data_IF_341330356815
#
_entry.id   IF_341330356815
#
_cell.length_a   1.000
_cell.length_b   1.000
_cell.length_c   1.000
_cell.angle_alpha   90.00
_cell.angle_beta   90.00
_cell.angle_gamma   90.00
#
_symmetry.space_group_name_H-M   'P 1'
#
loop_
_entity.id
_entity.type
_entity.pdbx_description
1 polymer ?
#
# COMPACT_ATOMS: atom_id res chain seq x y z
N UNK A 1 -10.65 1.04 36.55
CA UNK A 1 -11.40 -0.70 35.55
C UNK A 1 -11.36 -0.62 34.30
N UNK A 2 -9.72 -2.07 33.85
CA UNK A 2 -10.33 -1.74 32.27
C UNK A 2 -10.93 -3.01 31.96
N UNK A 3 -11.20 -3.14 31.07
CA UNK A 3 -12.22 -4.03 30.34
C UNK A 3 -11.46 -4.49 29.51
N UNK A 4 -11.50 -6.20 29.19
CA UNK A 4 -11.01 -7.01 28.32
C UNK A 4 -11.24 -6.60 26.70
N UNK A 5 -11.52 -5.68 26.30
CA UNK A 5 -11.58 -5.34 24.70
C UNK A 5 -10.73 -4.29 24.53
N UNK A 6 -10.42 -4.63 23.22
CA UNK A 6 -9.39 -3.58 22.02
C UNK A 6 -9.75 -2.10 22.45
N UNK A 7 -8.40 -1.22 22.03
CA UNK A 7 -8.76 -0.06 22.09
C UNK A 7 -9.72 0.44 21.46
N UNK A 8 -10.62 1.58 21.61
CA UNK A 8 -11.79 2.41 20.63
C UNK A 8 -12.77 1.67 20.72
N UNK A 9 -13.32 0.36 21.53
CA UNK A 9 -13.82 -0.15 21.90
C UNK A 9 -15.74 0.25 23.16
N UNK A 10 -16.55 0.32 22.52
CA UNK A 10 -17.68 1.16 23.27
C UNK A 10 -18.89 -0.04 23.62
N UNK A 11 -18.91 0.52 25.13
CA UNK A 11 -19.86 -0.53 25.70
C UNK A 11 -21.04 -0.02 26.29
N UNK A 12 -22.15 -0.41 25.69
CA UNK A 12 -23.77 0.33 26.74
C UNK A 12 -23.70 -0.25 28.44
N UNK A 13 -24.45 0.87 28.87
CA UNK A 13 -24.94 0.72 30.34
C UNK A 13 -25.89 0.53 30.09
N UNK A 14 -25.91 -0.93 31.16
CA UNK A 14 -27.28 -1.11 31.67
C UNK A 14 -27.61 -1.14 33.02
N UNK A 15 -29.16 -0.66 33.24
CA UNK A 15 -29.43 -0.88 34.69
C UNK A 15 -29.72 -2.16 35.21
N UNK A 16 -29.70 -2.95 34.27
CA UNK A 16 -30.30 -4.40 34.97
C UNK A 16 -29.85 -4.99 34.20
N UNK A 17 -29.16 -6.07 34.64
CA UNK A 17 -28.46 -7.68 33.50
C UNK A 17 -29.32 -8.69 34.63
N UNK A 18 -30.67 -9.20 33.45
CA UNK A 18 -31.25 -10.53 33.75
C UNK A 18 -30.95 -11.23 32.71
N UNK A 19 -30.71 -12.59 33.14
CA UNK A 19 -29.94 -13.96 32.54
C UNK A 19 -31.03 -15.44 33.01
N UNK A 20 -31.38 -16.32 32.33
CA UNK A 20 -31.86 -17.61 32.32
C UNK A 20 -30.75 -18.11 31.34
N UNK A 21 -29.62 -18.72 32.31
CA UNK A 21 -28.53 -19.82 31.84
C UNK A 21 -28.56 -20.91 32.97
N UNK A 22 -28.04 -21.84 32.01
CA UNK A 22 -28.66 -23.04 33.20
C UNK A 22 -28.53 -24.46 32.41
N UNK A 23 -27.83 -25.68 32.81
CA UNK A 23 -27.38 -26.80 31.71
C UNK A 23 -29.15 -27.85 32.81
N UNK A 24 -29.55 -28.44 31.46
CA UNK A 24 -30.57 -28.93 31.01
C UNK A 24 -30.14 -30.80 31.80
N UNK A 25 -29.14 -30.60 32.26
CA UNK A 25 -28.17 -32.18 32.28
C UNK A 25 -28.48 -32.85 33.29
N UNK A 26 -29.79 -32.90 34.66
CA UNK A 26 -29.78 -33.77 35.39
C UNK A 26 -31.56 -34.21 34.97
N UNK A 27 -31.07 -36.04 34.74
CA UNK A 27 -31.92 -37.09 34.75
C UNK A 27 -33.35 -36.74 35.85
N UNK A 28 -32.68 -36.50 37.11
CA UNK A 28 -33.69 -36.14 37.91
C UNK A 28 -34.47 -35.32 38.33
N UNK A 29 -34.20 -34.20 37.47
CA UNK A 29 -35.61 -32.70 37.21
C UNK A 29 -36.22 -33.26 36.13
N UNK A 30 -36.77 -34.24 35.03
CA UNK A 30 -37.01 -33.56 34.08
C UNK A 30 -38.11 -32.94 33.68
N UNK A 31 -39.15 -32.95 34.91
CA UNK A 31 -40.57 -32.03 34.52
C UNK A 31 -40.26 -30.60 36.00
N UNK A 32 -39.61 -30.40 36.61
CA UNK A 32 -38.71 -29.70 37.64
C UNK A 32 -38.36 -28.49 36.33
N UNK A 33 -37.56 -28.79 35.47
CA UNK A 33 -36.23 -28.16 34.59
C UNK A 33 -37.36 -27.08 33.73
N UNK A 34 -38.36 -27.25 32.97
CA UNK A 34 -39.40 -26.89 32.27
C UNK A 34 -40.10 -24.97 32.44
N UNK A 35 -40.40 -25.98 34.10
CA UNK A 35 -41.51 -24.92 34.18
C UNK A 35 -40.58 -23.93 35.31
N UNK A 36 -39.65 -24.69 35.89
CA UNK A 36 -38.15 -23.59 36.82
C UNK A 36 -37.93 -22.58 35.92
N UNK A 37 -37.50 -23.06 34.55
CA UNK A 37 -36.92 -21.93 33.71
C UNK A 37 -38.19 -20.86 33.30
N UNK A 38 -39.76 -21.72 33.24
CA UNK A 38 -40.82 -20.53 32.86
C UNK A 38 -41.00 -20.05 33.85
N UNK A 39 -41.08 -20.32 35.08
CA UNK A 39 -40.85 -19.25 35.95
C UNK A 39 -39.87 -17.81 36.19
N UNK A 40 -38.58 -18.44 36.02
CA UNK A 40 -37.60 -17.08 35.83
C UNK A 40 -37.93 -16.63 34.86
N UNK A 41 -37.99 -17.05 33.81
CA UNK A 41 -38.38 -16.32 32.68
C UNK A 41 -39.98 -15.17 32.39
N UNK A 42 -40.86 -15.56 33.62
CA UNK A 42 -42.03 -14.52 33.61
C UNK A 42 -41.06 -13.97 34.76
N UNK A 43 -40.13 -13.25 35.83
CA UNK A 43 -39.58 -12.81 36.34
C UNK A 43 -39.16 -12.05 35.80
N UNK A 44 -37.68 -12.42 34.48
CA UNK A 44 -37.40 -11.47 34.00
C UNK A 44 -38.47 -10.97 33.04
N UNK A 45 -38.84 -11.14 32.55
CA UNK A 45 -40.25 -10.80 31.86
C UNK A 45 -40.76 -9.45 32.18
N UNK A 46 -41.62 -9.86 33.44
CA UNK A 46 -41.56 -8.52 34.73
C UNK A 46 -40.89 -7.54 34.73
N UNK A 47 -39.57 -7.98 34.75
CA UNK A 47 -38.43 -6.80 34.91
C UNK A 47 -37.98 -6.22 34.02
N UNK A 48 -38.30 -6.93 33.31
CA UNK A 48 -37.65 -6.39 31.78
C UNK A 48 -38.56 -5.01 31.18
N UNK A 49 -37.12 -3.73 31.29
CA UNK A 49 -37.36 -2.85 30.45
C UNK A 49 -36.58 -1.69 29.82
N UNK A 50 -36.80 -0.52 29.42
CA UNK A 50 -35.72 0.23 28.94
C UNK A 50 -34.63 -0.13 29.47
N UNK A 51 -33.60 0.12 29.11
CA UNK A 51 -31.87 0.04 29.59
C UNK A 51 -31.47 -1.16 30.14
N UNK A 52 -32.26 -2.59 30.25
CA UNK A 52 -32.00 -3.52 30.88
C UNK A 52 -31.44 -4.77 29.67
N UNK A 53 -30.59 -5.40 29.91
CA UNK A 53 -29.73 -6.43 29.42
C UNK A 53 -30.52 -7.71 29.84
N UNK A 54 -31.15 -8.55 28.19
CA UNK A 54 -31.57 -9.78 28.83
C UNK A 54 -30.97 -10.88 27.86
N UNK A 55 -30.81 -12.18 28.63
CA UNK A 55 -29.63 -12.82 28.43
C UNK A 55 -30.99 -14.15 28.57
N UNK A 56 -31.05 -14.98 27.26
CA UNK A 56 -31.58 -16.45 27.57
C UNK A 56 -30.89 -17.34 26.86
N UNK A 57 -30.54 -18.50 27.57
CA UNK A 57 -29.75 -19.70 26.30
C UNK A 57 -31.11 -20.99 26.36
N UNK A 58 -30.77 -21.21 25.22
CA UNK A 58 -31.50 -22.09 24.65
C UNK A 58 -33.24 -22.16 25.11
N UNK A 59 -33.66 -20.73 24.66
CA UNK A 59 -34.94 -20.00 24.81
C UNK A 59 -35.79 -21.12 23.96
N UNK A 60 -37.06 -21.61 25.05
CA UNK A 60 -38.11 -22.56 24.66
C UNK A 60 -37.36 -24.10 24.68
N UNK A 61 -36.66 -24.29 25.01
CA UNK A 61 -36.12 -26.15 25.21
C UNK A 61 -37.10 -26.46 26.09
N UNK A 62 -36.84 -28.34 26.06
CA UNK A 62 -37.60 -29.02 27.38
C UNK A 62 -39.06 -28.78 26.84
N UNK A 63 -39.55 -28.84 25.86
CA UNK A 63 -40.76 -28.70 25.35
C UNK A 63 -40.96 -29.31 23.23
N UNK A 64 -41.84 -29.54 22.72
CA UNK A 64 -42.51 -29.68 21.41
C UNK A 64 -42.21 -28.14 20.74
N UNK A 65 -41.10 -29.17 19.64
CA UNK A 65 -40.23 -28.01 18.99
C UNK A 65 -40.94 -26.82 18.42
N UNK A 66 -42.19 -27.25 18.26
CA UNK A 66 -43.14 -25.97 17.54
C UNK A 66 -43.62 -25.18 18.26
N UNK A 67 -44.38 -25.92 19.41
CA UNK A 67 -44.64 -24.59 20.30
C UNK A 67 -43.57 -24.23 21.06
N UNK A 68 -42.51 -25.06 21.06
CA UNK A 68 -41.06 -24.02 22.22
C UNK A 68 -40.55 -22.98 20.59
N UNK A 69 -40.43 -22.82 19.76
CA UNK A 69 -40.21 -21.93 18.69
C UNK A 69 -41.03 -20.55 19.20
N UNK A 70 -42.46 -21.48 18.51
CA UNK A 70 -43.25 -20.38 18.64
C UNK A 70 -43.50 -19.49 20.17
N UNK A 71 -43.46 -20.01 21.34
CA UNK A 71 -43.06 -19.35 22.73
C UNK A 71 -41.69 -18.36 22.84
N UNK A 72 -40.83 -19.29 22.43
CA UNK A 72 -39.26 -18.06 22.58
C UNK A 72 -39.17 -16.94 21.39
N UNK A 73 -40.15 -16.93 20.28
CA UNK A 73 -40.66 -16.02 19.53
C UNK A 73 -41.62 -14.75 20.27
N UNK A 74 -42.36 -15.33 21.25
CA UNK A 74 -43.42 -14.68 21.47
C UNK A 74 -42.66 -13.74 22.94
N UNK A 75 -41.76 -14.30 23.63
CA UNK A 75 -41.39 -13.77 25.01
C UNK A 75 -40.54 -12.73 24.45
N UNK A 76 -39.59 -13.06 23.15
CA UNK A 76 -38.48 -12.41 22.82
C UNK A 76 -38.67 -10.65 21.90
N UNK A 77 -40.10 -11.18 21.89
CA UNK A 77 -41.04 -9.91 20.98
C UNK A 77 -41.30 -9.37 22.28
N UNK A 78 -41.87 -9.75 23.31
CA UNK A 78 -42.46 -9.00 24.58
C UNK A 78 -41.40 -8.22 25.09
N UNK A 79 -40.14 -8.67 25.19
CA UNK A 79 -39.51 -8.26 26.11
C UNK A 79 -38.36 -7.21 25.30
N UNK A 80 -38.63 -7.04 23.76
CA UNK A 80 -38.23 -6.32 22.94
C UNK A 80 -39.40 -5.03 22.87
N UNK A 81 -40.08 -5.17 23.10
CA UNK A 81 -41.61 -4.52 22.87
C UNK A 81 -41.26 -3.32 24.19
N UNK A 82 -40.47 -3.69 24.80
CA UNK A 82 -40.06 -2.81 26.82
C UNK A 82 -39.37 -2.10 26.34
N UNK A 83 -38.24 -1.89 25.33
CA UNK A 83 -37.22 -1.18 25.04
C UNK A 83 -35.83 -2.15 25.32
N UNK A 84 -35.99 -3.36 26.51
CA UNK A 84 -34.93 -4.23 26.86
C UNK A 84 -33.89 -4.66 25.17
N UNK A 85 -32.69 -4.74 25.50
CA UNK A 85 -31.90 -5.30 24.98
C UNK A 85 -31.41 -6.72 25.22
N UNK A 86 -31.95 -7.48 24.33
CA UNK A 86 -32.03 -9.19 24.56
C UNK A 86 -30.83 -9.45 23.23
N UNK A 87 -30.74 -10.61 24.05
CA UNK A 87 -29.53 -11.76 23.51
C UNK A 87 -30.16 -13.29 23.91
N UNK A 88 -30.03 -14.23 23.17
CA UNK A 88 -30.81 -15.48 22.89
C UNK A 88 -30.00 -16.70 22.26
N UNK A 89 -29.80 -17.34 22.98
CA UNK A 89 -29.35 -19.10 21.72
C UNK A 89 -30.28 -19.96 21.82
N UNK A 90 -30.43 -20.76 20.67
CA UNK A 90 -31.67 -21.46 20.17
C UNK A 90 -30.44 -22.46 19.14
N UNK A 91 -31.87 -23.70 18.88
CA UNK A 91 -31.57 -24.43 17.98
C UNK A 91 -32.61 -24.44 16.86
N UNK A 92 -33.49 -24.07 17.14
CA UNK A 92 -34.97 -23.88 16.38
C UNK A 92 -34.69 -23.01 15.31
N UNK A 93 -35.40 -23.16 13.75
CA UNK A 93 -34.76 -22.75 13.10
C UNK A 93 -35.62 -21.89 12.79
N UNK A 94 -37.08 -21.92 13.30
CA UNK A 94 -37.95 -21.08 13.30
C UNK A 94 -37.27 -18.99 13.88
N UNK A 95 -36.74 -19.49 14.82
CA UNK A 95 -35.96 -18.06 15.47
C UNK A 95 -35.22 -17.64 14.39
N UNK A 96 -34.32 -18.21 13.39
CA UNK A 96 -33.37 -17.52 12.43
C UNK A 96 -34.22 -17.57 11.53
N UNK A 97 -35.55 -17.67 11.06
CA UNK A 97 -36.45 -17.00 10.30
C UNK A 97 -36.66 -15.91 10.56
N UNK A 98 -37.46 -15.73 11.66
CA UNK A 98 -37.79 -14.48 12.41
C UNK A 98 -36.69 -13.36 12.56
N UNK A 99 -35.61 -13.81 12.85
CA UNK A 99 -34.03 -12.69 12.78
C UNK A 99 -34.26 -12.01 11.32
N UNK A 100 -34.33 -13.26 10.63
CA UNK A 100 -34.37 -12.49 9.02
C UNK A 100 -35.13 -11.29 8.73
N UNK A 101 -36.60 -11.93 9.13
CA UNK A 101 -37.55 -11.23 8.80
C UNK A 101 -38.50 -9.62 9.44
N UNK A 102 -37.82 -9.76 10.85
CA UNK A 102 -37.87 -9.17 11.74
C UNK A 102 -37.05 -7.72 12.22
N UNK A 103 -37.54 -6.82 11.65
CA UNK A 103 -36.86 -5.55 11.68
C UNK A 103 -35.85 -4.92 13.81
N UNK A 104 -34.90 -4.86 13.58
CA UNK A 104 -34.08 -4.50 14.71
C UNK A 104 -33.84 -5.86 15.67
N UNK A 105 -34.24 -6.91 14.99
CA UNK A 105 -33.10 -8.55 15.14
C UNK A 105 -32.06 -8.89 14.37
N UNK A 106 -31.40 -9.34 15.13
CA UNK A 106 -30.00 -9.76 13.82
C UNK A 106 -29.79 -11.64 14.09
N UNK A 107 -29.43 -11.84 12.97
CA UNK A 107 -28.74 -13.23 13.51
C UNK A 107 -27.37 -13.30 14.04
N UNK A 108 -26.95 -14.46 14.69
CA UNK A 108 -25.37 -14.25 15.26
C UNK A 108 -25.00 -16.16 14.94
N UNK A 109 -24.05 -16.04 14.74
CA UNK A 109 -23.38 -17.59 15.03
C UNK A 109 -22.18 -17.83 15.19
N UNK A 110 -22.21 -18.88 16.12
CA UNK A 110 -20.19 -19.35 16.63
C UNK A 110 -19.75 -20.33 15.22
N UNK A 111 -18.92 -19.86 14.85
CA UNK A 111 -18.35 -20.40 13.93
C UNK A 111 -17.24 -21.70 14.34
N UNK A 112 -17.80 -22.86 13.41
CA UNK A 112 -17.23 -23.78 13.81
C UNK A 112 -16.57 -24.38 12.14
N UNK A 113 -15.48 -25.17 12.34
CA UNK A 113 -14.36 -25.67 11.46
C UNK A 113 -15.16 -27.47 11.84
N UNK A 114 -15.50 -27.55 10.29
CA UNK A 114 -16.20 -28.84 9.79
C UNK A 114 -14.58 -29.68 9.87
N UNK A 115 -13.63 -29.45 9.49
CA UNK A 115 -12.63 -30.02 8.69
C UNK A 115 -11.61 -31.13 10.38
N UNK A 116 -12.04 -29.87 10.79
CA UNK A 116 -11.15 -30.26 12.42
C UNK A 116 -11.91 -30.60 13.21
N UNK A 117 -13.36 -30.72 13.44
CA UNK A 117 -14.33 -31.19 14.43
C UNK A 117 -14.00 -29.76 15.67
N UNK A 118 -13.77 -28.70 15.17
CA UNK A 118 -12.88 -27.95 16.21
C UNK A 118 -14.08 -26.36 16.60
N UNK A 119 -14.80 -26.01 17.50
CA UNK A 119 -15.18 -24.62 17.40
C UNK A 119 -13.88 -23.58 17.01
N UNK A 120 -13.85 -22.56 16.42
CA UNK A 120 -13.43 -21.94 16.49
C UNK A 120 -13.58 -20.56 17.40
N UNK A 121 -14.78 -20.51 17.97
CA UNK A 121 -14.96 -19.49 19.04
C UNK A 121 -15.14 -18.31 18.79
N UNK A 122 -15.34 -17.93 17.15
CA UNK A 122 -15.41 -16.78 16.48
C UNK A 122 -16.81 -16.45 16.66
N UNK A 123 -17.33 -15.18 16.80
CA UNK A 123 -18.79 -14.69 16.08
C UNK A 123 -19.04 -13.99 15.23
N UNK A 124 -19.68 -14.90 14.28
CA UNK A 124 -20.02 -14.04 13.42
C UNK A 124 -21.41 -13.51 13.15
N UNK A 125 -21.47 -12.27 14.10
CA UNK A 125 -23.02 -11.21 13.93
C UNK A 125 -23.43 -11.51 12.37
N UNK A 126 -24.94 -11.17 12.27
CA UNK A 126 -25.50 -10.77 10.84
C UNK A 126 -25.61 -11.91 10.03
N UNK A 127 -25.50 -13.75 10.34
CA UNK A 127 -24.94 -14.55 9.97
C UNK A 127 -25.94 -14.94 10.69
N UNK A 128 -26.51 -16.92 9.87
CA UNK A 128 -27.30 -17.50 10.53
C UNK A 128 -26.48 -18.85 10.40
N UNK A 129 -26.27 -19.77 11.89
CA UNK A 129 -25.46 -20.72 11.56
C UNK A 129 -26.05 -22.02 10.82
N UNK A 130 -25.35 -22.79 9.96
CA UNK A 130 -25.68 -23.95 9.66
C UNK A 130 -25.69 -24.86 11.01
N UNK A 131 -26.69 -25.96 10.61
CA UNK A 131 -26.57 -27.20 11.09
C UNK A 131 -25.66 -28.17 10.66
N UNK A 132 -24.81 -28.80 11.75
CA UNK A 132 -23.87 -29.45 11.19
C UNK A 132 -23.56 -31.06 11.53
N UNK A 133 -25.18 -31.15 12.54
CA UNK A 133 -24.99 -32.63 13.07
C UNK A 133 -24.96 -33.69 12.49
N UNK A 134 -25.31 -34.14 10.74
CA UNK A 134 -25.44 -34.97 10.16
C UNK A 134 -23.68 -35.14 9.51
N UNK A 135 -23.05 -33.77 9.44
CA UNK A 135 -21.81 -34.12 9.07
C UNK A 135 -20.85 -34.33 9.94
N UNK A 136 -20.87 -33.87 11.72
CA UNK A 136 -20.58 -34.15 12.85
C UNK A 136 -20.71 -36.00 12.62
N UNK A 137 -21.80 -36.73 12.35
CA UNK A 137 -21.86 -37.99 12.72
C UNK A 137 -21.52 -38.25 11.85
N UNK A 138 -21.25 -38.51 10.46
CA UNK A 138 -20.52 -39.09 9.38
C UNK A 138 -18.92 -39.07 9.64
N UNK A 139 -18.27 -37.75 10.07
CA UNK A 139 -17.09 -37.84 10.94
C UNK A 139 -16.93 -38.77 11.75
N UNK A 140 -17.80 -38.93 12.99
CA UNK A 140 -17.94 -39.73 14.08
C UNK A 140 -18.16 -41.31 13.28
N UNK A 141 -18.28 -41.21 11.73
CA UNK A 141 -18.42 -43.04 12.06
C UNK A 141 -19.95 -43.24 11.20
N UNK A 142 -20.96 -42.70 11.28
CA UNK A 142 -22.22 -43.16 11.20
C UNK A 142 -22.28 -43.26 9.86
N UNK A 143 -22.74 -44.47 9.58
CA UNK A 143 -23.19 -44.92 7.50
C UNK A 143 -23.43 -43.84 7.49
N UNK A 144 -23.19 -43.71 5.92
CA UNK A 144 -23.66 -42.62 4.49
C UNK A 144 -25.25 -43.15 4.89
N UNK A 145 -25.75 -44.03 4.35
CA UNK A 145 -26.88 -44.88 3.77
C UNK A 145 -27.96 -43.96 5.30
N UNK A 146 -27.61 -44.71 7.07
CA UNK A 146 -28.33 -43.92 7.99
C UNK A 146 -28.48 -42.13 8.03
N UNK A 147 -27.23 -41.58 7.25
CA UNK A 147 -27.55 -40.29 7.47
C UNK A 147 -28.11 -39.75 6.26
N UNK A 148 -28.09 -40.19 5.04
CA UNK A 148 -28.88 -40.34 4.03
C UNK A 148 -30.93 -40.55 4.21
N UNK A 149 -30.59 -41.29 5.26
CA UNK A 149 -32.24 -41.78 5.34
C UNK A 149 -32.57 -41.19 6.55
N UNK A 150 -31.67 -40.55 7.22
CA UNK A 150 -32.63 -39.64 7.88
C UNK A 150 -32.78 -38.30 7.22
N UNK A 151 -32.18 -37.88 7.01
CA UNK A 151 -31.90 -36.64 5.63
C UNK A 151 -33.32 -36.75 5.15
N UNK A 152 -33.69 -37.12 4.22
CA UNK A 152 -35.20 -37.74 3.54
C UNK A 152 -35.69 -37.46 4.70
N UNK A 153 -35.86 -37.81 5.65
CA UNK A 153 -37.00 -37.62 6.97
C UNK A 153 -37.87 -36.29 7.24
N UNK A 154 -36.50 -34.95 6.69
CA UNK A 154 -36.71 -33.96 6.90
C UNK A 154 -37.47 -33.18 6.35
N UNK A 155 -38.88 -32.22 6.56
CA UNK A 155 -39.60 -31.61 5.77
C UNK A 155 -38.94 -30.76 5.08
N UNK A 156 -39.87 -31.12 3.52
CA UNK A 156 -38.83 -30.33 2.11
C UNK A 156 -38.65 -28.74 2.80
N UNK A 157 -39.26 -28.04 3.34
CA UNK A 157 -39.05 -26.32 3.71
C UNK A 157 -37.96 -26.18 4.50
N UNK A 158 -37.70 -27.16 5.91
CA UNK A 158 -36.70 -27.13 6.66
C UNK A 158 -35.13 -27.30 5.50
N UNK A 159 -35.55 -28.25 4.86
CA UNK A 159 -34.56 -28.50 3.79
C UNK A 159 -33.93 -27.32 3.22
N UNK A 160 -34.85 -26.47 1.92
CA UNK A 160 -34.67 -25.25 1.61
C UNK A 160 -34.08 -24.36 2.64
N UNK A 161 -34.34 -23.78 3.42
CA UNK A 161 -34.04 -23.11 4.27
C UNK A 161 -32.59 -23.55 4.76
N UNK A 162 -32.03 -24.65 5.05
CA UNK A 162 -30.86 -25.05 5.34
C UNK A 162 -30.18 -25.02 4.26
N UNK A 163 -30.71 -25.05 2.71
CA UNK A 163 -29.94 -25.22 1.70
C UNK A 163 -29.66 -23.53 1.69
N UNK A 164 -29.97 -22.83 1.81
CA UNK A 164 -30.41 -21.33 1.68
C UNK A 164 -28.83 -20.92 2.33
N UNK A 165 -28.95 -21.18 3.73
CA UNK A 165 -28.11 -20.88 4.89
C UNK A 165 -26.70 -21.34 3.87
N UNK A 166 -26.77 -22.45 3.77
CA UNK A 166 -25.29 -23.09 3.54
C UNK A 166 -24.87 -22.06 1.90
N UNK A 167 -25.62 -21.96 1.24
CA UNK A 167 -25.53 -21.05 0.06
C UNK A 167 -24.95 -19.81 0.36
N UNK A 168 -25.44 -18.86 1.26
CA UNK A 168 -25.38 -17.51 2.00
C UNK A 168 -23.56 -18.07 2.84
N UNK A 169 -23.59 -18.74 4.09
CA UNK A 169 -22.21 -18.75 4.23
C UNK A 169 -20.98 -19.42 2.96
N UNK A 170 -21.65 -19.93 2.41
CA UNK A 170 -20.48 -20.24 1.12
C UNK A 170 -19.96 -18.99 0.22
N UNK A 171 -21.04 -18.25 -0.10
CA UNK A 171 -20.88 -16.88 -0.66
C UNK A 171 -19.95 -15.80 -0.19
N UNK A 172 -20.38 -15.86 1.89
CA UNK A 172 -19.93 -15.27 2.61
C UNK A 172 -18.22 -16.00 2.73
N UNK A 173 -17.97 -16.77 2.90
CA UNK A 173 -16.42 -17.07 2.74
C UNK A 173 -15.42 -17.19 1.78
N UNK A 174 -16.22 -17.20 0.25
CA UNK A 174 -15.52 -16.60 -0.76
C UNK A 174 -15.89 -15.09 -0.89
N UNK A 175 -16.49 -14.35 -0.47
CA UNK A 175 -16.16 -12.54 -0.24
C UNK A 175 -14.91 -12.41 0.86
N UNK A 176 -15.00 -13.28 1.82
CA UNK A 176 -14.05 -13.28 2.48
C UNK A 176 -12.55 -12.92 2.21
N UNK A 177 -12.62 -14.50 1.12
CA UNK A 177 -11.39 -14.76 0.34
C UNK A 177 -10.74 -13.51 -0.51
N UNK A 178 -11.76 -13.43 -1.15
CA UNK A 178 -11.21 -12.38 -2.90
C UNK A 178 -11.29 -10.86 -1.87
N UNK A 179 -12.00 -10.60 -0.96
CA UNK A 179 -11.23 -9.29 -0.38
C UNK A 179 -9.66 -9.61 0.87
N UNK A 180 -9.36 -10.66 1.30
CA UNK A 180 -8.33 -10.54 1.64
C UNK A 180 -6.96 -10.84 0.71
N UNK A 181 -7.74 -11.50 -0.83
CA UNK A 181 -6.85 -11.06 -1.85
C UNK A 181 -6.66 -9.83 -2.42
N UNK A 182 -7.31 -9.29 -2.54
CA UNK A 182 -7.81 -7.90 -3.50
C UNK A 182 -6.83 -6.67 -1.93
N UNK A 183 -7.40 -6.71 -0.59
CA UNK A 183 -6.22 -5.96 0.18
C UNK A 183 -4.60 -6.37 -0.05
N UNK A 184 -4.38 -7.86 -0.07
CA UNK A 184 -2.82 -8.20 -0.47
C UNK A 184 -2.54 -7.54 -1.74
N UNK A 185 -3.46 -7.31 -2.81
CA UNK A 185 -2.83 -6.63 -3.87
C UNK A 185 -3.05 -5.55 -4.01
N UNK A 186 -3.69 -4.95 -3.63
CA UNK A 186 -3.55 -3.28 -2.76
C UNK A 186 -2.35 -2.72 -2.32
N UNK A 187 -2.15 -4.02 -1.24
CA UNK A 187 -0.52 -3.53 -0.68
C UNK A 187 0.42 -3.94 -1.52
N UNK A 188 0.63 -5.13 -2.15
CA UNK A 188 1.53 -5.20 -2.77
C UNK A 188 2.21 -4.07 -4.00
N UNK A 189 0.81 -3.60 -4.94
CA UNK A 189 0.45 -2.62 -5.80
C UNK A 189 1.22 -1.04 -4.84
N UNK A 190 0.97 -0.36 -3.82
CA UNK A 190 1.03 0.69 -3.04
C UNK A 190 2.79 0.51 -2.76
N UNK A 191 3.40 -0.69 -2.39
CA UNK A 191 4.67 -0.74 -1.93
C UNK A 191 5.64 -0.87 -3.45
N UNK A 192 4.94 -1.69 -4.48
CA UNK A 192 5.57 -1.50 -5.98
C UNK A 192 5.58 -0.41 -6.55
N UNK A 193 4.74 0.69 -5.94
CA UNK A 193 4.65 2.00 -6.79
C UNK A 193 5.45 3.04 -5.63
N UNK A 194 5.78 2.69 -4.85
CA UNK A 194 6.32 3.59 -3.92
C UNK A 194 8.15 2.98 -4.46
N UNK A 195 8.50 1.95 -4.66
CA UNK A 195 9.62 1.38 -4.47
C UNK A 195 9.97 2.19 -6.38
N UNK A 196 8.97 2.32 -7.34
CA UNK A 196 9.11 2.79 -9.02
C UNK A 196 8.65 4.00 -8.40
N UNK A 197 8.72 4.90 -7.89
CA UNK A 197 9.14 6.56 -7.19
C UNK A 197 10.12 6.48 -7.17
N UNK A 198 10.71 5.91 -6.04
CA UNK A 198 12.35 5.69 -5.56
C UNK A 198 13.27 5.85 -6.75
N UNK A 199 13.11 4.63 -7.23
CA UNK A 199 14.21 4.29 -8.55
C UNK A 199 13.57 5.50 -10.04
N UNK A 200 12.84 5.83 -10.11
CA UNK A 200 12.29 6.94 -10.92
C UNK A 200 13.00 8.51 -10.75
N UNK A 201 13.28 8.45 -9.27
CA UNK A 201 13.75 9.68 -8.75
C UNK A 201 15.39 9.70 -8.69
N UNK A 202 15.78 8.72 -8.19
CA UNK A 202 17.43 7.83 -8.15
C UNK A 202 17.98 8.06 -9.90
N UNK A 203 16.93 7.78 -10.84
CA UNK A 203 17.57 7.95 -11.90
C UNK A 203 17.42 8.90 -12.86
N UNK A 204 16.57 10.03 -12.46
CA UNK A 204 16.08 11.67 -12.76
C UNK A 204 18.12 12.51 -12.12
N UNK A 205 17.88 11.97 -11.07
CA UNK A 205 19.32 12.42 -10.64
C UNK A 205 20.49 12.27 -10.83
N UNK A 206 20.77 10.83 -11.44
CA UNK A 206 21.90 10.29 -11.77
C UNK A 206 22.09 11.01 -13.66
N UNK A 207 20.71 10.84 -14.04
CA UNK A 207 20.58 11.76 -15.52
C UNK A 207 21.29 12.90 -15.53
N UNK A 208 20.75 13.78 -14.47
CA UNK A 208 20.73 15.06 -14.25
C UNK A 208 22.63 15.24 -13.68
N UNK A 209 23.39 14.34 -13.21
CA UNK A 209 24.93 14.70 -12.87
C UNK A 209 25.53 14.23 -14.36
N UNK A 210 24.75 13.34 -14.89
CA UNK A 210 25.77 12.58 -16.30
C UNK A 210 25.34 13.92 -17.60
N UNK A 211 24.27 14.65 -17.40
CA UNK A 211 24.66 15.93 -18.14
C UNK A 211 25.57 16.62 -17.60
N UNK A 212 25.02 17.40 -16.56
CA UNK A 212 26.22 18.42 -15.94
C UNK A 212 27.92 17.86 -15.97
N UNK A 213 28.06 16.56 -15.58
CA UNK A 213 29.68 16.19 -16.32
C UNK A 213 29.77 16.16 -17.77
N UNK A 214 28.89 15.56 -18.66
CA UNK A 214 28.86 15.87 -19.95
C UNK A 214 29.34 17.16 -20.67
N UNK A 215 28.29 18.39 -19.83
CA UNK A 215 28.62 19.84 -20.15
C UNK A 215 30.07 20.71 -19.73
N UNK A 216 30.33 19.68 -18.68
CA UNK A 216 31.78 20.15 -18.25
C UNK A 216 32.87 19.86 -19.02
N UNK A 217 32.62 18.18 -19.70
CA UNK A 217 33.95 17.58 -19.91
C UNK A 217 33.60 18.52 -22.02
N UNK A 218 32.67 18.89 -22.21
CA UNK A 218 32.29 19.49 -23.33
C UNK A 218 33.13 20.85 -23.55
N UNK A 219 33.02 21.80 -21.98
CA UNK A 219 33.44 23.03 -21.88
C UNK A 219 35.07 22.76 -21.93
N UNK A 220 35.36 22.15 -21.65
CA UNK A 220 37.07 21.49 -21.54
C UNK A 220 37.88 21.32 -22.92
N UNK A 221 36.89 20.62 -23.68
CA UNK A 221 37.62 20.54 -25.03
C UNK A 221 37.17 21.46 -25.70
N UNK A 222 36.47 22.55 -25.26
CA UNK A 222 36.41 23.96 -26.26
C UNK A 222 37.42 24.91 -25.94
N UNK A 223 37.76 24.74 -24.61
CA UNK A 223 38.85 25.77 -24.12
C UNK A 223 40.04 24.89 -24.67
N UNK A 224 40.07 23.79 -24.48
CA UNK A 224 41.18 23.10 -25.34
C UNK A 224 41.79 23.50 -26.61
N UNK A 225 40.55 23.62 -27.27
CA UNK A 225 40.99 23.62 -28.79
C UNK A 225 41.02 25.20 -29.11
N UNK A 226 40.38 26.10 -28.30
CA UNK A 226 40.64 27.80 -28.21
C UNK A 226 41.98 27.56 -27.84
N UNK A 227 42.96 27.40 -26.98
CA UNK A 227 44.05 27.66 -26.31
C UNK A 227 45.38 26.57 -27.60
N UNK A 228 45.33 25.17 -27.96
CA UNK A 228 45.65 25.34 -29.25
C UNK A 228 45.25 26.21 -30.67
N UNK A 229 44.65 26.66 -30.86
CA UNK A 229 44.29 27.44 -32.04
C UNK A 229 45.06 28.83 -31.18
N UNK A 230 44.90 29.59 -30.32
CA UNK A 230 45.90 30.51 -30.21
C UNK A 230 47.46 30.28 -30.37
N UNK A 231 48.32 28.70 -29.93
CA UNK A 231 49.07 28.43 -29.42
C UNK A 231 49.53 28.24 -31.07
N UNK A 232 48.74 27.76 -31.86
CA UNK A 232 49.15 27.77 -33.52
C UNK A 232 49.23 29.00 -34.36
N UNK A 233 48.03 30.22 -33.76
CA UNK A 233 48.18 31.44 -34.47
C UNK A 233 49.49 32.43 -34.08
N UNK A 234 49.91 32.31 -32.69
CA UNK A 234 51.38 32.71 -32.48
C UNK A 234 52.20 32.32 -32.76
N UNK A 235 52.44 30.62 -33.11
CA UNK A 235 53.61 29.83 -33.27
C UNK A 235 53.51 30.65 -35.49
N UNK A 236 52.37 30.74 -35.58
CA UNK A 236 52.47 31.35 -37.47
C UNK A 236 52.93 32.79 -37.72
N UNK A 237 52.25 33.25 -36.53
CA UNK A 237 53.22 35.23 -36.42
C UNK A 237 53.95 34.93 -36.28
N UNK A 238 54.98 34.47 -35.29
CA UNK A 238 56.63 34.25 -35.28
C UNK A 238 57.38 33.80 -36.56
N UNK A 239 56.65 32.79 -37.44
CA UNK A 239 56.97 32.29 -38.79
C UNK A 239 56.70 33.14 -39.54
N UNK A 240 55.44 33.89 -39.49
CA UNK A 240 55.52 35.51 -40.78
C UNK A 240 56.63 36.45 -40.63
N UNK A 241 56.74 36.63 -38.99
CA UNK A 241 57.90 37.70 -38.68
C UNK A 241 59.48 36.96 -38.92
N UNK A 242 59.70 36.18 -39.12
CA UNK A 242 60.98 35.51 -39.47
C UNK A 242 61.06 35.09 -41.14
N UNK A 243 59.85 34.89 -41.81
CA UNK A 243 59.67 34.95 -42.91
C UNK A 243 59.82 36.76 -43.85
N UNK A 244 59.54 37.45 -43.32
CA UNK A 244 59.10 38.84 -43.48
C UNK A 244 60.79 39.80 -43.61
N UNK A 245 61.25 39.08 -42.12
CA UNK A 245 63.13 39.40 -41.90
C UNK A 245 63.65 38.74 -42.99
N UNK A 246 63.15 37.60 -43.30
CA UNK A 246 64.09 36.78 -44.58
C UNK A 246 64.06 37.64 -45.47
N UNK A 247 62.97 37.79 -45.77
CA UNK A 247 62.53 38.47 -47.18
C UNK A 247 63.47 39.76 -47.03
N UNK A 248 63.24 41.02 -46.25
CA UNK A 248 63.80 41.78 -46.27
C UNK A 248 65.68 41.84 -46.16
N UNK A 249 65.89 40.91 -45.60
CA UNK A 249 67.25 40.51 -45.59
C UNK A 249 67.93 40.22 -46.87
N UNK A 250 67.29 39.22 -47.84
CA UNK A 250 67.60 38.87 -49.43
C UNK A 250 67.49 40.40 -49.96
N UNK A 251 66.28 40.76 -49.76
CA UNK A 251 66.03 42.55 -50.68
C UNK A 251 67.49 43.44 -50.44
N UNK A 252 67.88 43.42 -49.22
CA UNK A 252 68.71 44.20 -48.56
C UNK A 252 70.37 43.64 -49.65
N UNK A 253 70.19 42.45 -49.56
CA UNK A 253 71.61 41.67 -49.98
C UNK A 253 71.60 41.68 -51.86
N UNK A 254 70.22 41.81 -52.37
CA UNK A 254 70.41 42.30 -53.93
C UNK A 254 70.45 43.60 -54.35
N UNK A 255 70.24 44.48 -52.77
CA UNK A 255 70.78 45.88 -53.33
C UNK A 255 72.46 46.00 -53.34
N UNK A 256 72.58 45.65 -52.00
CA UNK A 256 73.89 45.78 -51.86
C UNK A 256 74.65 44.96 -52.65
N UNK A 257 74.46 43.98 -53.56
CA UNK A 257 75.11 43.16 -54.69
C UNK A 257 74.92 44.38 -56.10
N UNK A 258 73.75 44.95 -56.23
CA UNK A 258 73.60 45.73 -57.45
C UNK A 258 74.61 47.01 -57.03
N UNK A 259 74.54 47.53 -55.76
CA UNK A 259 75.57 48.81 -55.24
C UNK A 259 76.71 48.47 -55.32
N UNK A 260 77.05 47.16 -55.43
CA UNK A 260 78.69 46.73 -55.41
C UNK A 260 79.12 46.77 -57.26
N UNK A 261 78.25 46.35 -58.13
CA UNK A 261 78.29 46.11 -59.61
C UNK A 261 78.23 47.66 -59.79
N UNK A 262 77.70 48.57 -59.44
CA UNK A 262 77.94 50.19 -60.09
C UNK A 262 79.02 50.75 -59.55
N UNK A 263 80.04 50.48 -57.84
CA UNK A 263 81.00 50.90 -57.79
C UNK A 263 82.04 50.13 -58.49
N UNK A 264 81.86 49.00 -58.90
CA UNK A 264 83.06 48.92 -59.59
C UNK A 264 83.25 49.10 -61.48
N UNK A 265 81.86 49.65 -61.67
CA UNK A 265 81.93 50.61 -62.79
C UNK A 265 82.34 51.60 -62.78
N UNK A 266 83.16 52.54 -61.49
CA UNK A 266 83.32 53.97 -61.21
C UNK A 266 85.10 53.90 -60.50
N UNK A 267 85.33 52.99 -60.69
CA UNK A 267 87.32 53.16 -60.18
C UNK A 267 87.75 52.99 -61.67
N UNK A 268 87.15 53.96 -62.96
CA UNK A 268 87.75 53.32 -64.37
C UNK A 268 88.27 54.93 -64.59
N UNK A 269 87.79 55.96 -63.69
CA UNK A 269 88.85 57.37 -64.14
C UNK A 269 89.13 57.97 -62.87
N UNK A 270 90.10 58.53 -63.09
CA UNK A 270 91.25 58.91 -61.71
C UNK A 270 91.40 60.72 -61.83
N UNK A 271 91.45 61.12 -60.51
CA UNK A 271 92.59 62.45 -60.48
C UNK A 271 91.46 63.28 -59.89
N UNK A 272 92.18 63.79 -58.46
CA UNK A 272 92.80 64.84 -57.90
C UNK A 272 92.19 66.61 -58.31
N UNK A 273 91.60 67.15 -56.83
CA UNK A 273 92.00 68.45 -56.48
C UNK A 273 91.61 68.78 -55.65
N UNK A 274 92.54 69.54 -54.88
CA UNK A 274 92.18 69.84 -53.31
C UNK A 274 91.14 71.30 -52.69
N UNK A 275 90.31 71.19 -52.16
CA UNK A 275 90.81 72.86 -51.22
C UNK A 275 89.56 72.75 -50.11
N UNK A 276 90.17 72.92 -48.94
CA UNK A 276 89.57 72.95 -47.69
C UNK A 276 88.57 75.16 -48.04
N UNK A 277 87.42 74.62 -47.22
CA UNK A 277 87.44 75.33 -45.63
C UNK A 277 86.59 75.38 -44.99
N UNK A 278 87.24 75.07 -43.03
CA UNK A 278 86.25 75.48 -42.22
C UNK A 278 85.06 74.99 -41.58
N UNK A 279 84.86 74.86 -40.33
CA UNK A 279 83.92 74.16 -39.33
C UNK A 279 82.83 75.52 -38.85
N UNK A 280 82.26 75.35 -38.33
CA UNK A 280 82.08 75.70 -37.60
C UNK A 280 81.34 74.32 -36.17
N UNK A 281 81.83 74.21 -34.92
CA UNK A 281 81.47 73.23 -34.34
C UNK A 281 79.89 73.51 -32.95
N UNK A 282 79.69 72.73 -32.87
CA UNK A 282 78.93 72.21 -31.86
C UNK A 282 77.54 71.62 -31.70
N UNK A 283 77.27 71.22 -30.76
CA UNK A 283 77.50 69.81 -29.87
C UNK A 283 77.11 68.36 -29.94
N UNK A 284 77.53 67.59 -29.66
CA UNK A 284 76.96 66.12 -29.64
C UNK A 284 76.24 65.83 -28.11
N UNK A 285 75.32 65.12 -28.37
CA UNK A 285 74.86 64.87 -26.59
C UNK A 285 74.10 63.29 -26.92
N UNK A 286 74.70 62.57 -26.11
CA UNK A 286 74.43 61.36 -25.65
C UNK A 286 73.21 60.59 -25.04
N UNK A 287 72.98 59.45 -25.34
CA UNK A 287 71.61 58.83 -25.03
C UNK A 287 71.04 58.49 -23.91
N UNK A 288 69.24 58.26 -23.46
CA UNK A 288 68.50 57.46 -22.34
C UNK A 288 68.91 57.36 -21.41
N UNK A 289 67.69 57.59 -20.40
CA UNK A 289 67.15 55.91 -20.35
C UNK A 289 66.28 55.41 -21.34
#
# INVERSE_FOLDING_TARGET
MHIPASEGSVCAVFSDILADIGDEQSIEQSLSTFSSHMIHIIDIMNRARHGTLVIFDELGAGTDPVEGAALAIAILEHVRHKGAFCLATTHYAELKSFAMDTPGVENASCEFDVESLRPTYRLLVGTPGRSNAFLIAERLGLPAEVANAAKALIREDQQEFARMIEKLEQSRTEMEKAKAEADKIRDETKTAHEKALQEKETLLESAKRDVENARMQAQRIIRGAEAVSESVFKELEILRRKREDALRREELEKSRAAFRATLKQAEGNVVVASSLPAEPQAPYVLPRP
#
